data_IF_830911877953
#
_entry.id   IF_830911877953
#
_cell.length_a   1.000
_cell.length_b   1.000
_cell.length_c   1.000
_cell.angle_alpha   90.00
_cell.angle_beta   90.00
_cell.angle_gamma   90.00
#
_symmetry.space_group_name_H-M   'P 1'
#
loop_
_entity.id
_entity.type
_entity.pdbx_description
1 polymer ?
#
# COMPACT_ATOMS: atom_id res chain seq x y z
N UNK A 1 11.14 -15.65 -10.79
CA UNK A 1 10.19 -15.25 -11.28
C UNK A 1 9.46 -14.30 -10.32
N UNK A 2 9.33 -13.00 -10.96
CA UNK A 2 8.75 -11.72 -10.09
C UNK A 2 8.03 -11.88 -9.47
N UNK A 3 7.83 -10.89 -8.03
CA UNK A 3 7.43 -11.10 -7.32
C UNK A 3 6.53 -9.29 -7.32
N UNK A 4 5.62 -8.54 -7.95
CA UNK A 4 5.32 -7.13 -8.21
C UNK A 4 3.84 -7.52 -7.01
N UNK A 5 4.08 -5.91 -6.59
CA UNK A 5 3.49 -5.11 -5.30
C UNK A 5 3.14 -4.60 -6.56
N UNK A 6 1.76 -4.08 -6.28
CA UNK A 6 0.62 -2.37 -6.67
C UNK A 6 0.16 -2.28 -5.33
N UNK A 7 0.52 -0.82 -5.23
CA UNK A 7 -0.64 -0.52 -3.99
C UNK A 7 -1.41 1.23 -4.38
N UNK A 8 -2.19 1.10 -3.20
CA UNK A 8 -2.48 3.30 -3.31
C UNK A 8 -2.62 3.24 -2.02
N UNK A 9 -1.75 4.06 -1.63
CA UNK A 9 -1.48 4.41 -0.01
C UNK A 9 -2.33 5.80 0.35
N UNK A 10 -2.82 5.91 1.24
CA UNK A 10 -3.22 7.11 1.58
C UNK A 10 -3.00 7.30 3.25
N UNK A 11 -2.58 8.37 3.38
CA UNK A 11 -1.90 8.70 4.83
C UNK A 11 -2.22 10.59 4.68
N UNK A 12 -1.78 10.81 6.53
CA UNK A 12 -2.24 12.22 6.58
C UNK A 12 -3.68 12.35 6.60
N UNK A 13 -4.50 11.64 7.05
CA UNK A 13 -5.89 11.60 6.98
C UNK A 13 -6.65 11.67 8.01
N UNK A 14 -7.13 12.90 8.11
CA UNK A 14 -8.17 12.38 9.60
C UNK A 14 -9.53 11.65 9.57
N UNK A 15 -10.13 11.02 8.94
CA UNK A 15 -10.83 10.51 8.59
C UNK A 15 -10.53 9.14 9.02
N UNK A 16 -11.94 8.11 9.64
CA UNK A 16 -11.45 6.88 9.80
C UNK A 16 -10.88 5.49 8.95
N UNK A 17 -9.98 5.07 9.19
CA UNK A 17 -9.29 4.19 8.15
C UNK A 17 -10.85 3.20 7.53
N UNK A 18 -11.94 2.92 8.61
CA UNK A 18 -13.51 2.46 7.98
C UNK A 18 -13.81 3.30 6.83
N UNK A 19 -13.97 4.50 7.06
CA UNK A 19 -14.42 5.45 5.99
C UNK A 19 -13.61 5.41 4.60
N UNK A 20 -12.45 5.14 5.06
CA UNK A 20 -11.98 4.94 3.53
C UNK A 20 -12.27 4.41 2.90
N UNK A 21 -11.95 2.96 3.58
CA UNK A 21 -12.60 1.67 2.99
C UNK A 21 -14.07 1.49 2.39
N UNK A 22 -14.55 2.47 3.11
CA UNK A 22 -16.11 2.20 2.34
C UNK A 22 -16.29 2.95 1.35
N UNK A 23 -15.98 4.41 1.57
CA UNK A 23 -15.65 5.33 0.56
C UNK A 23 -15.30 4.34 -1.30
N UNK A 24 -14.61 4.00 -0.85
CA UNK A 24 -13.46 2.97 -2.12
C UNK A 24 -13.78 1.79 -2.34
N UNK A 25 -14.79 1.21 -1.31
CA UNK A 25 -14.98 -0.13 -1.24
C UNK A 25 -13.63 -1.02 -2.06
N UNK A 26 -13.06 -0.56 -1.41
CA UNK A 26 -11.69 -1.59 -0.95
C UNK A 26 -11.26 -2.41 0.67
N UNK A 27 -11.37 -3.40 0.74
CA UNK A 27 -10.56 -3.86 1.50
C UNK A 27 -9.26 -3.31 1.99
N UNK A 28 -8.78 -3.47 3.25
CA UNK A 28 -7.83 -2.74 3.51
C UNK A 28 -6.77 -4.16 3.83
N UNK A 29 -5.46 -3.71 3.41
CA UNK A 29 -4.54 -4.73 3.48
C UNK A 29 -3.24 -4.27 4.46
N UNK A 30 -3.45 -3.38 5.04
CA UNK A 30 -2.35 -2.43 6.14
C UNK A 30 -2.86 -1.17 6.29
N UNK A 31 -2.76 -0.93 7.79
CA UNK A 31 -3.33 0.40 8.39
C UNK A 31 -2.17 0.36 9.80
N UNK A 32 -2.76 1.66 9.84
CA UNK A 32 -2.35 1.85 11.09
C UNK A 32 -2.77 3.23 11.90
N UNK A 33 -2.93 3.71 13.15
CA UNK A 33 -3.70 4.84 13.24
C UNK A 33 -1.97 5.86 14.19
N UNK A 34 -2.25 6.80 13.60
CA UNK A 34 -1.67 7.90 14.53
C UNK A 34 -1.68 7.55 16.23
N UNK A 35 -0.15 7.58 16.54
CA UNK A 35 0.24 7.12 17.91
C UNK A 35 0.27 6.08 18.35
N UNK A 36 -0.17 4.74 17.44
CA UNK A 36 -0.05 3.69 17.39
C UNK A 36 1.21 3.19 17.59
N UNK A 37 1.88 2.35 18.71
CA UNK A 37 2.73 1.67 18.94
C UNK A 37 3.23 0.56 18.22
N UNK A 38 4.64 0.91 17.55
CA UNK A 38 5.38 -0.50 16.92
C UNK A 38 6.48 -0.88 17.67
N UNK A 39 6.96 -1.61 17.57
CA UNK A 39 8.70 -2.10 18.20
C UNK A 39 9.12 -2.17 16.79
N UNK A 40 10.70 -1.60 16.73
CA UNK A 40 11.25 -2.03 16.03
C UNK A 40 12.51 -3.41 16.93
N UNK A 41 13.26 -4.08 16.44
CA UNK A 41 14.20 -5.24 16.73
C UNK A 41 15.75 -4.13 16.26
N UNK A 42 16.22 -3.77 16.99
CA UNK A 42 17.34 -3.44 16.43
C UNK A 42 19.07 -4.60 16.76
N UNK A 43 19.79 -4.07 16.70
CA UNK A 43 21.04 -5.09 17.59
C UNK A 43 21.10 -4.95 19.02
N UNK A 44 21.07 -3.25 19.41
CA UNK A 44 20.82 -2.74 20.39
C UNK A 44 19.48 -3.18 21.79
N UNK A 45 18.41 -4.23 21.03
CA UNK A 45 17.15 -4.47 21.93
C UNK A 45 16.07 -3.99 21.01
N UNK A 46 14.97 -3.89 21.69
CA UNK A 46 13.58 -3.38 21.39
C UNK A 46 13.47 -2.00 21.55
N UNK A 47 13.27 -1.07 20.39
CA UNK A 47 12.93 0.10 20.74
C UNK A 47 11.61 0.16 19.98
N UNK A 48 10.59 0.98 20.89
CA UNK A 48 8.78 1.49 20.51
C UNK A 48 8.86 2.67 19.81
N UNK A 49 8.48 2.78 18.96
CA UNK A 49 8.06 4.55 18.10
C UNK A 49 6.70 4.54 17.89
N UNK A 50 6.13 5.62 17.85
CA UNK A 50 4.54 5.99 17.30
C UNK A 50 4.54 6.25 16.07
N UNK A 51 3.29 5.84 15.38
CA UNK A 51 3.02 6.17 14.07
C UNK A 51 3.03 7.34 13.95
N UNK A 52 3.68 8.41 13.04
CA UNK A 52 3.31 9.40 13.32
C UNK A 52 1.90 10.57 12.59
N UNK A 53 1.34 9.44 11.84
CA UNK A 53 -0.01 9.82 10.87
C UNK A 53 -1.11 8.36 10.81
N UNK A 54 -2.00 8.92 10.42
CA UNK A 54 -3.53 7.51 10.23
C UNK A 54 -2.89 7.07 8.75
N UNK A 55 -2.80 5.95 8.49
CA UNK A 55 -1.85 5.26 7.35
C UNK A 55 -3.13 4.27 6.68
N UNK A 56 -3.78 3.93 5.47
CA UNK A 56 -4.34 3.30 4.97
C UNK A 56 -3.77 2.91 3.41
N UNK A 57 -3.78 1.48 3.51
CA UNK A 57 -3.22 0.43 2.03
C UNK A 57 -4.10 -0.13 1.97
N UNK A 58 -4.35 -0.16 0.32
CA UNK A 58 -4.53 -1.58 -0.27
C UNK A 58 -3.66 -1.82 -1.23
N UNK A 59 -3.23 -3.68 -1.12
CA UNK A 59 -2.33 -3.39 -2.08
C UNK A 59 -2.84 -4.57 -2.82
N UNK A 60 -2.42 -5.41 -4.00
CA UNK A 60 -2.16 -6.71 -5.24
C UNK A 60 -0.96 -7.21 -5.13
N UNK A 61 -0.83 -8.38 -4.84
CA UNK A 61 0.49 -8.52 -5.30
C UNK A 61 0.69 -10.23 -5.98
N UNK A 62 1.70 -10.31 -6.70
CA UNK A 62 1.21 -11.02 -8.09
C UNK A 62 2.98 -11.38 -8.17
N UNK A 63 2.38 -12.76 -8.29
CA UNK A 63 3.63 -14.26 -8.50
C UNK A 63 3.28 -14.60 -9.80
N UNK A 64 4.95 -13.78 -11.02
CA UNK A 64 4.23 -14.19 -12.25
C UNK A 64 5.50 -13.97 -13.18
N UNK A 65 5.47 -14.23 -13.88
CA UNK A 65 6.28 -13.95 -15.61
C UNK A 65 6.06 -12.47 -16.26
N UNK A 66 4.84 -12.55 -16.25
CA UNK A 66 4.07 -11.44 -16.78
C UNK A 66 4.41 -9.96 -16.97
N UNK A 67 4.74 -8.95 -17.88
CA UNK A 67 5.16 -7.81 -17.95
C UNK A 67 4.30 -7.16 -17.05
N UNK A 68 5.18 -6.49 -16.25
CA UNK A 68 4.70 -5.48 -14.79
C UNK A 68 3.69 -4.31 -15.54
N UNK A 69 4.15 -3.56 -16.67
CA UNK A 69 3.23 -2.73 -17.32
C UNK A 69 1.86 -3.20 -17.79
N UNK A 70 1.40 -4.28 -18.22
CA UNK A 70 0.54 -5.18 -17.71
C UNK A 70 -0.59 -5.32 -17.06
N UNK A 71 0.12 -5.50 -15.39
CA UNK A 71 -0.21 -5.59 -14.32
C UNK A 71 -0.51 -4.55 -13.87
N UNK A 72 -0.11 -3.61 -14.32
CA UNK A 72 0.01 -2.01 -13.95
C UNK A 72 -1.31 -1.31 -14.33
N UNK A 73 -1.31 -1.66 -15.61
CA UNK A 73 -2.76 -0.78 -16.75
C UNK A 73 -3.87 -1.87 -15.81
N UNK A 74 -3.69 -2.71 -15.57
CA UNK A 74 -4.84 -3.35 -15.57
C UNK A 74 -5.32 -2.89 -14.02
N UNK A 75 -4.59 -3.12 -12.94
CA UNK A 75 -4.63 -2.24 -11.48
C UNK A 75 -5.59 -0.64 -11.76
N UNK A 76 -4.53 0.03 -12.76
CA UNK A 76 -5.27 1.59 -12.61
C UNK A 76 -6.65 1.24 -13.53
N UNK A 77 -7.01 0.48 -14.38
CA UNK A 77 -8.56 0.38 -15.03
C UNK A 77 -9.77 -0.10 -13.85
N UNK A 78 -9.07 -1.19 -13.31
CA UNK A 78 -10.11 -1.48 -12.49
C UNK A 78 -10.03 -1.22 -11.13
N UNK A 79 -8.94 -0.07 -10.71
CA UNK A 79 -9.02 0.45 -9.60
C UNK A 79 -9.29 2.05 -9.39
N UNK A 80 -8.36 2.39 -10.03
CA UNK A 80 -7.61 3.64 -9.96
C UNK A 80 -8.87 4.63 -10.72
N UNK A 81 -8.98 4.24 -12.15
CA UNK A 81 -9.99 4.70 -13.13
C UNK A 81 -11.56 4.85 -12.76
N UNK A 82 -11.87 3.73 -12.06
CA UNK A 82 -13.49 3.40 -11.40
C UNK A 82 -14.07 4.47 -10.12
N UNK A 83 -12.68 4.56 -9.33
CA UNK A 83 -12.52 5.20 -8.25
C UNK A 83 -11.86 6.82 -8.16
N UNK A 84 -11.94 7.40 -9.29
CA UNK A 84 -11.16 8.43 -9.95
C UNK A 84 -11.68 9.95 -8.73
N UNK A 85 -12.89 9.69 -8.54
CA UNK A 85 -13.71 10.84 -8.21
C UNK A 85 -13.49 10.65 -6.76
N UNK A 86 -13.69 9.75 -6.49
CA UNK A 86 -13.79 9.23 -4.54
C UNK A 86 -11.93 9.63 -4.42
N UNK A 87 -11.34 9.04 -5.20
CA UNK A 87 -9.66 9.76 -4.88
C UNK A 87 -9.37 10.84 -4.59
N UNK A 88 -10.13 11.69 -5.49
CA UNK A 88 -10.02 13.01 -5.96
C UNK A 88 -10.85 13.71 -4.84
N UNK A 89 -11.59 13.08 -4.11
CA UNK A 89 -12.47 13.80 -2.89
C UNK A 89 -11.54 13.59 -1.50
N UNK A 90 -10.96 12.44 -1.49
CA UNK A 90 -9.61 11.87 0.07
C UNK A 90 -8.55 12.89 -0.69
N UNK A 91 -8.06 13.20 -1.62
CA UNK A 91 -7.27 13.58 -1.86
C UNK A 91 -7.16 15.10 -1.37
N UNK A 92 -7.84 15.62 -1.37
CA UNK A 92 -8.66 17.08 -0.46
C UNK A 92 -7.47 17.64 0.74
N UNK A 93 -7.88 16.75 1.34
CA UNK A 93 -7.47 16.22 3.23
C UNK A 93 -6.66 15.37 3.58
N UNK A 94 -5.97 14.66 2.49
CA UNK A 94 -4.56 13.04 2.33
C UNK A 94 -4.03 13.08 1.49
N UNK A 95 -2.73 12.50 1.68
CA UNK A 95 -2.02 12.41 0.68
C UNK A 95 -2.21 11.10 -0.16
N UNK A 96 -2.18 10.68 -1.27
CA UNK A 96 -2.01 9.91 -1.51
C UNK A 96 -1.18 9.40 -2.99
N UNK A 97 -0.65 8.24 -2.53
CA UNK A 97 0.60 7.64 -3.16
C UNK A 97 0.14 6.80 -4.01
N UNK A 98 0.97 6.37 -5.23
CA UNK A 98 0.59 5.56 -5.90
C UNK A 98 1.67 4.67 -6.09
N UNK A 99 1.50 3.43 -5.31
CA UNK A 99 2.77 2.37 -5.72
C UNK A 99 3.00 1.00 -6.35
N UNK A 100 4.36 0.66 -6.92
CA UNK A 100 3.91 -0.59 -7.91
C UNK A 100 5.82 -0.40 -7.48
N UNK A 101 6.27 -1.49 -6.45
CA UNK A 101 7.47 -2.22 -6.56
C UNK A 101 7.61 -3.78 -7.20
N UNK A 102 8.78 -3.91 -7.60
CA UNK A 102 9.29 -5.41 -8.46
C UNK A 102 10.41 -5.91 -7.60
N UNK A 103 10.32 -7.76 -7.13
CA UNK A 103 11.56 -8.22 -6.54
C UNK A 103 11.90 -8.96 -7.67
N UNK A 104 13.11 -9.45 -7.82
CA UNK A 104 13.76 -10.64 -8.32
C UNK A 104 14.58 -11.35 -7.55
N UNK A 105 13.65 -12.37 -7.01
CA UNK A 105 14.24 -13.71 -6.41
C UNK A 105 15.38 -14.71 -7.20
N UNK A 106 16.77 -14.55 -7.67
CA UNK A 106 18.01 -15.12 -7.86
C UNK A 106 17.92 -16.16 -7.16
N UNK A 107 17.40 -17.52 -7.40
CA UNK A 107 18.27 -18.67 -6.37
C UNK A 107 19.63 -18.32 -6.41
N UNK A 108 20.46 -18.53 -5.18
CA UNK A 108 21.79 -18.84 -5.61
C UNK A 108 21.72 -20.31 -7.09
N UNK A 109 22.51 -20.19 -7.48
CA UNK A 109 23.19 -20.98 -8.27
C UNK A 109 24.16 -21.70 -7.30
N UNK A 110 23.90 -23.28 -7.29
CA UNK A 110 24.82 -23.99 -6.86
C UNK A 110 26.11 -24.16 -7.49
N UNK A 111 27.41 -24.40 -6.69
CA UNK A 111 28.36 -24.13 -7.36
C UNK A 111 28.64 -25.70 -8.10
#
# INVERSE_FOLDING_TARGET
MNNISIAIKISHFSSSIAMISQQLGLEVSHSHYEGEIYSLRTPGGVTEKAYAYNYWEYRKEFVTTQWVQELVNDFIDDIVRVKRDVLKTIAQEAQIEFFVGMYHYSLPSRP
#
